data_IF_698667552820
#
_entry.id   IF_698667552820
#
_cell.length_a   1.000
_cell.length_b   1.000
_cell.length_c   1.000
_cell.angle_alpha   90.00
_cell.angle_beta   90.00
_cell.angle_gamma   90.00
#
_symmetry.space_group_name_H-M   'P 1'
#
loop_
_entity.id
_entity.type
_entity.pdbx_description
1 polymer ?
#
# COMPACT_ATOMS: atom_id res chain seq x y z
N UNK A 1 10.28 -1.83 0.94
CA UNK A 1 10.10 -2.96 1.68
C UNK A 1 11.26 -4.39 1.72
N UNK A 2 10.90 -5.31 3.06
CA UNK A 2 11.63 -6.30 3.40
C UNK A 2 10.84 -7.23 3.27
N UNK A 3 10.84 -8.70 2.67
CA UNK A 3 10.16 -9.77 2.55
C UNK A 3 11.01 -11.01 3.04
N UNK A 4 10.13 -11.28 4.12
CA UNK A 4 10.87 -12.45 5.45
C UNK A 4 9.78 -13.89 5.14
N UNK A 5 10.14 -14.86 3.92
CA UNK A 5 9.59 -15.73 3.74
C UNK A 5 10.08 -16.79 4.95
N UNK A 6 8.62 -17.41 5.60
CA UNK A 6 8.73 -18.42 6.52
C UNK A 6 9.07 -19.70 6.40
N UNK A 7 8.84 -20.99 6.79
CA UNK A 7 9.26 -22.15 6.25
C UNK A 7 8.10 -22.68 5.72
N UNK A 8 8.29 -23.00 4.16
CA UNK A 8 7.47 -23.95 3.42
C UNK A 8 6.83 -24.86 3.84
N UNK A 9 6.01 -25.45 3.16
CA UNK A 9 5.00 -26.51 2.91
C UNK A 9 4.61 -26.29 1.89
N UNK A 10 5.22 -27.95 1.27
CA UNK A 10 5.25 -28.51 -0.38
C UNK A 10 4.62 -30.17 -0.91
N UNK A 11 3.81 -29.66 -1.48
CA UNK A 11 3.35 -30.92 -1.99
C UNK A 11 3.87 -31.07 -3.31
N UNK A 12 3.79 -32.12 -4.14
CA UNK A 12 3.78 -32.33 -5.80
C UNK A 12 3.44 -30.86 -6.82
N UNK A 13 2.63 -30.24 -6.10
CA UNK A 13 1.68 -29.49 -7.29
C UNK A 13 2.00 -28.19 -6.46
N UNK A 14 1.23 -28.02 -5.12
CA UNK A 14 1.03 -26.59 -4.24
C UNK A 14 2.74 -26.57 -3.16
N UNK A 15 3.40 -25.38 -3.19
CA UNK A 15 3.90 -25.02 -2.44
C UNK A 15 3.52 -23.88 -1.76
N UNK A 16 2.99 -23.65 -0.33
CA UNK A 16 2.45 -22.68 1.05
C UNK A 16 3.64 -22.36 1.95
N UNK A 17 4.11 -20.75 1.15
CA UNK A 17 4.91 -20.17 1.55
C UNK A 17 3.92 -19.16 2.72
N UNK A 18 4.03 -18.82 4.25
CA UNK A 18 3.97 -17.92 5.24
C UNK A 18 5.14 -17.15 5.17
N UNK A 19 4.79 -15.94 5.21
CA UNK A 19 5.70 -14.52 4.93
C UNK A 19 5.25 -13.22 6.60
N UNK A 20 5.97 -12.49 6.51
CA UNK A 20 5.99 -11.70 7.06
C UNK A 20 6.48 -10.32 6.03
N UNK A 21 6.52 -9.25 5.82
CA UNK A 21 7.36 -8.02 4.97
C UNK A 21 6.97 -6.73 6.43
N UNK A 22 8.03 -6.01 6.44
CA UNK A 22 8.33 -4.88 6.56
C UNK A 22 8.28 -3.89 5.59
N UNK A 23 7.35 -2.91 5.74
CA UNK A 23 7.19 -1.94 4.45
C UNK A 23 6.92 -0.14 5.52
N UNK A 24 8.11 0.68 5.15
CA UNK A 24 7.62 1.69 5.29
C UNK A 24 7.71 2.60 4.11
N UNK A 25 6.47 3.54 4.05
CA UNK A 25 6.61 4.71 2.80
C UNK A 25 6.71 6.20 3.40
N UNK A 26 7.52 7.21 2.40
CA UNK A 26 7.17 8.63 3.47
C UNK A 26 7.52 9.24 2.22
N UNK A 27 6.41 9.99 1.56
CA UNK A 27 5.83 11.13 0.79
C UNK A 27 6.00 12.22 1.65
N UNK A 28 6.35 13.44 0.47
CA UNK A 28 6.46 14.63 1.09
C UNK A 28 5.00 15.42 -0.41
N UNK A 29 4.02 16.04 0.46
CA UNK A 29 3.28 17.01 -0.64
C UNK A 29 3.60 18.82 -0.99
N UNK A 30 4.09 19.14 -1.84
CA UNK A 30 4.59 20.05 -1.81
C UNK A 30 3.41 21.39 -1.90
N UNK A 31 3.52 22.39 -1.35
CA UNK A 31 3.27 23.79 -1.63
C UNK A 31 2.32 23.70 -2.85
N UNK A 32 1.24 24.32 -3.13
CA UNK A 32 0.94 24.64 -4.19
C UNK A 32 -0.66 25.61 -4.21
N UNK A 33 -0.91 26.47 -5.19
CA UNK A 33 -1.88 27.27 -5.26
C UNK A 33 -2.68 27.10 -6.58
N UNK A 34 -4.24 27.14 -6.16
CA UNK A 34 -4.85 26.67 -7.28
C UNK A 34 -4.90 27.99 -8.40
N UNK A 35 -5.77 28.14 -9.28
CA UNK A 35 -5.90 29.00 -10.03
C UNK A 35 -7.57 29.11 -10.46
N UNK A 36 -7.88 30.25 -10.59
CA UNK A 36 -8.52 31.31 -11.41
C UNK A 36 -9.42 31.96 -10.32
N UNK A 37 -10.80 31.96 -9.85
CA UNK A 37 -11.23 33.01 -9.27
C UNK A 37 -11.15 32.49 -7.67
N UNK A 38 -11.50 33.17 -6.46
CA UNK A 38 -10.91 32.71 -5.10
C UNK A 38 -9.83 31.00 -4.66
N UNK A 39 -8.44 31.97 -4.96
CA UNK A 39 -7.62 31.23 -5.15
C UNK A 39 -7.52 31.02 -3.75
N UNK A 40 -6.89 29.51 -3.44
CA UNK A 40 -6.65 29.03 -2.14
C UNK A 40 -5.01 28.80 -2.29
N UNK A 41 -4.51 29.00 -1.52
CA UNK A 41 -3.01 28.05 -0.99
C UNK A 41 -3.03 27.26 -0.28
N UNK A 42 -1.99 26.13 -0.46
CA UNK A 42 -2.16 25.07 0.58
C UNK A 42 -0.74 24.50 0.53
N UNK A 43 -0.70 24.49 2.36
CA UNK A 43 0.68 24.38 3.08
C UNK A 43 0.71 22.85 3.64
N UNK A 44 1.91 22.17 3.42
CA UNK A 44 1.69 21.22 3.99
C UNK A 44 3.14 20.76 4.49
N UNK A 45 3.16 21.19 5.82
CA UNK A 45 4.00 21.37 6.95
C UNK A 45 5.37 20.09 6.70
N UNK A 46 4.54 19.26 6.93
CA UNK A 46 4.93 17.49 7.55
C UNK A 46 4.86 16.42 6.60
N UNK A 47 5.83 15.35 6.64
CA UNK A 47 5.75 14.51 5.27
C UNK A 47 5.03 13.50 5.86
N UNK A 48 3.72 12.51 4.90
CA UNK A 48 3.38 11.52 5.53
C UNK A 48 4.12 10.31 5.44
N UNK A 49 4.27 10.02 6.77
CA UNK A 49 4.80 8.55 6.71
C UNK A 49 4.09 7.35 7.19
N UNK A 50 3.86 6.52 6.80
CA UNK A 50 3.40 4.63 6.93
C UNK A 50 4.21 3.60 7.29
N UNK A 51 4.25 3.44 8.59
CA UNK A 51 4.54 1.97 8.31
C UNK A 51 4.07 0.77 8.75
N UNK A 52 4.00 -0.34 8.43
CA UNK A 52 3.13 -1.30 8.13
C UNK A 52 4.05 -2.42 8.36
N UNK A 53 3.37 -4.08 8.76
CA UNK A 53 3.68 -5.11 8.93
C UNK A 53 2.97 -6.20 8.35
N UNK A 54 2.69 -6.08 7.17
CA UNK A 54 2.09 -7.27 6.20
C UNK A 54 2.31 -8.94 6.77
N UNK A 55 1.49 -9.60 6.80
CA UNK A 55 1.38 -10.81 6.72
C UNK A 55 0.93 -11.82 6.12
N UNK A 56 0.87 -13.03 6.03
CA UNK A 56 0.25 -14.00 4.99
C UNK A 56 0.46 -14.69 4.70
N UNK A 57 0.55 -15.58 3.38
CA UNK A 57 0.43 -16.57 2.40
C UNK A 57 0.71 -15.83 1.17
N UNK A 58 1.64 -16.66 0.64
CA UNK A 58 2.11 -16.17 -0.84
C UNK A 58 2.01 -18.28 -1.34
N UNK A 59 0.99 -18.27 -1.77
CA UNK A 59 0.72 -19.62 -2.32
C UNK A 59 1.44 -20.02 -3.92
N UNK A 60 2.00 -20.95 -4.56
CA UNK A 60 2.57 -21.53 -5.99
C UNK A 60 1.90 -22.52 -6.25
N UNK A 61 1.25 -22.58 -7.35
CA UNK A 61 0.22 -24.16 -7.77
C UNK A 61 0.84 -24.44 -9.25
N UNK A 62 1.21 -25.37 -9.16
CA UNK A 62 1.91 -25.80 -10.72
C UNK A 62 1.23 -27.05 -11.33
N UNK A 63 0.93 -26.55 -12.44
CA UNK A 63 -0.21 -27.64 -13.33
C UNK A 63 1.06 -28.15 -14.82
N UNK A 64 0.75 -29.27 -14.48
CA UNK A 64 1.78 -29.78 -15.47
C UNK A 64 0.79 -30.61 -16.60
N UNK A 65 -0.54 -30.08 -17.23
CA UNK A 65 -1.51 -30.45 -18.05
C UNK A 65 -0.80 -30.15 -19.33
N UNK A 66 -1.32 -30.12 -20.85
CA UNK A 66 -1.42 -30.39 -21.63
C UNK A 66 -0.83 -28.37 -21.96
N UNK A 67 -0.82 -27.38 -21.20
CA UNK A 67 -0.76 -26.31 -20.93
C UNK A 67 0.27 -25.85 -19.74
N UNK A 68 1.41 -26.47 -19.75
CA UNK A 68 1.90 -25.75 -18.32
C UNK A 68 1.75 -24.41 -17.81
N UNK A 69 1.12 -24.75 -16.72
CA UNK A 69 0.70 -22.95 -16.23
C UNK A 69 0.97 -23.19 -14.44
N UNK A 70 1.53 -22.01 -14.19
CA UNK A 70 1.79 -21.51 -12.93
C UNK A 70 1.01 -20.25 -12.17
N UNK A 71 0.42 -20.58 -11.59
CA UNK A 71 -0.20 -19.96 -10.50
C UNK A 71 0.29 -19.27 -9.37
N UNK A 72 0.66 -18.10 -9.41
CA UNK A 72 0.61 -17.53 -7.69
C UNK A 72 -0.21 -16.66 -7.32
N UNK A 73 -0.81 -17.20 -5.86
CA UNK A 73 -1.35 -16.35 -4.87
C UNK A 73 -1.21 -15.91 -4.05
N UNK A 74 -1.04 -14.51 -3.61
CA UNK A 74 -0.50 -14.07 -2.53
C UNK A 74 -1.87 -13.14 -1.59
N UNK A 75 -1.91 -13.78 -0.23
CA UNK A 75 -2.90 -13.35 0.35
C UNK A 75 -2.28 -12.67 1.45
N UNK A 76 -2.85 -11.47 1.92
CA UNK A 76 -2.19 -10.68 2.70
C UNK A 76 -3.18 -9.68 3.81
N UNK A 77 -3.01 -9.99 5.22
CA UNK A 77 -3.80 -9.30 5.86
C UNK A 77 -2.05 -7.44 6.55
N UNK A 78 -2.76 -6.51 6.36
CA UNK A 78 -1.69 -5.63 6.19
C UNK A 78 -2.54 -4.51 7.38
N UNK A 79 -1.48 -4.81 9.17
CA UNK A 79 -1.80 -3.92 9.77
C UNK A 79 -0.55 -2.56 9.62
N UNK A 80 -1.07 -1.25 9.96
CA UNK A 80 -0.49 -0.37 10.17
C UNK A 80 -0.06 -0.01 11.37
N UNK A 81 1.31 -0.18 12.33
CA UNK A 81 1.76 0.57 12.83
C UNK A 81 2.12 1.66 13.24
N UNK A 82 2.67 2.33 12.62
CA UNK A 82 2.58 4.04 12.93
C UNK A 82 1.81 4.48 11.41
N UNK A 83 1.20 5.64 11.54
CA UNK A 83 0.88 6.20 10.55
C UNK A 83 1.11 8.12 11.57
N UNK A 84 1.44 8.67 10.90
CA UNK A 84 1.74 10.27 10.90
C UNK A 84 -0.01 10.72 10.58
N UNK A 85 -0.16 11.64 10.70
CA UNK A 85 -1.39 12.31 10.55
C UNK A 85 -1.08 13.90 10.25
N UNK A 86 -1.61 14.59 8.68
CA UNK A 86 -1.00 15.48 8.22
C UNK A 86 -1.96 16.57 8.39
N UNK A 87 -1.44 17.73 8.85
CA UNK A 87 -2.83 18.84 8.74
C UNK A 87 -2.56 19.63 7.75
N UNK A 88 -3.40 20.13 7.09
CA UNK A 88 -2.71 20.60 5.78
C UNK A 88 -3.50 22.05 6.31
N UNK A 89 -2.30 23.28 5.80
CA UNK A 89 -2.69 24.53 6.29
C UNK A 89 -3.23 24.77 5.01
N UNK A 90 -4.66 25.41 5.17
CA UNK A 90 -5.00 25.85 3.91
C UNK A 90 -5.72 27.47 3.83
N UNK A 91 -4.67 28.44 2.99
CA UNK A 91 -5.58 30.18 2.66
C UNK A 91 -5.76 30.35 1.51
N UNK A 92 -6.76 31.51 2.28
CA UNK A 92 -7.89 31.83 1.56
C UNK A 92 -7.30 33.37 0.79
N UNK A 93 -6.57 33.15 -0.67
CA UNK A 93 -5.99 34.41 -0.79
C UNK A 93 -6.36 35.65 -1.02
N UNK A 94 -7.58 35.88 -1.41
CA UNK A 94 -8.98 36.81 -1.39
C UNK A 94 -9.24 37.53 -0.54
N UNK A 95 -8.92 36.87 1.25
CA UNK A 95 -9.30 37.84 2.21
C UNK A 95 -8.69 37.09 3.54
N UNK A 96 -7.23 36.65 2.91
CA UNK A 96 -6.28 36.37 4.38
C UNK A 96 -7.05 35.08 4.99
N UNK A 97 -8.24 34.60 4.65
CA UNK A 97 -8.30 33.87 5.64
C UNK A 97 -8.14 32.20 6.04
N UNK A 98 -7.57 32.19 7.26
CA UNK A 98 -6.76 30.49 7.18
C UNK A 98 -7.99 29.74 8.26
N UNK A 99 -7.40 28.38 7.63
CA UNK A 99 -7.86 27.58 8.21
C UNK A 99 -7.05 26.19 8.36
N UNK A 100 -7.42 25.41 9.39
CA UNK A 100 -6.56 23.65 9.24
C UNK A 100 -7.35 22.80 9.12
N UNK A 101 -7.09 21.65 8.27
CA UNK A 101 -7.92 20.60 7.79
C UNK A 101 -7.24 19.36 7.92
N UNK A 102 -7.60 18.81 8.72
CA UNK A 102 -7.18 17.07 9.39
C UNK A 102 -7.59 16.89 7.87
N UNK A 103 -6.83 15.17 7.83
CA UNK A 103 -7.30 14.30 6.69
C UNK A 103 -8.44 13.56 7.18
N UNK A 104 -8.62 13.06 6.51
CA UNK A 104 -9.92 11.78 6.51
C UNK A 104 -9.23 10.45 7.32
N UNK A 105 -9.91 9.86 8.20
CA UNK A 105 -9.19 9.08 8.91
C UNK A 105 -9.27 7.60 8.03
N UNK A 106 -8.40 7.38 7.85
CA UNK A 106 -8.60 5.80 7.03
C UNK A 106 -8.19 4.68 7.99
N UNK A 107 -8.80 3.87 7.98
CA UNK A 107 -8.80 2.24 8.38
C UNK A 107 -6.95 2.12 8.54
N UNK A 108 -6.54 1.27 9.93
CA UNK A 108 -4.99 0.91 10.17
C UNK A 108 -5.10 -0.41 9.41
N UNK A 109 -6.07 -0.81 9.15
CA UNK A 109 -6.18 -2.26 8.52
C UNK A 109 -6.62 -2.48 7.41
N UNK A 110 -5.49 -3.32 6.08
CA UNK A 110 -5.93 -3.83 4.83
C UNK A 110 -5.69 -5.10 4.83
N UNK A 111 -6.49 -5.68 3.85
CA UNK A 111 -6.49 -6.65 3.21
C UNK A 111 -6.52 -6.45 1.31
N UNK A 112 -4.91 -7.70 1.40
CA UNK A 112 -5.00 -7.60 -0.21
C UNK A 112 -4.94 -9.20 -0.76
N UNK A 113 -5.31 -9.41 -2.02
CA UNK A 113 -5.41 -10.60 -2.38
C UNK A 113 -4.31 -10.11 -3.98
N UNK A 114 -3.58 -11.00 -4.03
CA UNK A 114 -2.87 -11.19 -5.70
C UNK A 114 -3.14 -11.85 -6.34
N UNK A 115 -3.61 -11.88 -7.28
CA UNK A 115 -3.27 -13.32 -8.09
C UNK A 115 -2.60 -13.02 -9.28
N UNK A 116 -1.93 -14.38 -9.85
CA UNK A 116 -1.00 -14.34 -10.89
C UNK A 116 -0.69 -15.45 -11.59
N UNK A 117 -0.90 -15.85 -13.34
CA UNK A 117 -0.90 -16.54 -14.09
C UNK A 117 -0.09 -16.94 -15.11
N UNK A 118 1.08 -17.33 -14.90
CA UNK A 118 1.93 -17.98 -16.18
C UNK A 118 1.53 -18.96 -16.85
N UNK A 119 1.30 -18.88 -17.83
CA UNK A 119 0.83 -20.18 -18.65
C UNK A 119 1.81 -20.58 -20.11
N UNK A 120 2.48 -21.27 -20.18
CA UNK A 120 3.44 -21.96 -21.42
C UNK A 120 2.44 -21.74 -22.69
N UNK A 121 2.15 -21.32 -23.40
CA UNK A 121 1.67 -21.59 -24.53
C UNK A 121 2.62 -21.20 -26.12
N UNK A 122 3.01 -22.73 -26.72
CA UNK A 122 4.37 -22.82 -27.36
C UNK A 122 5.61 -22.67 -27.46
#
# INVERSE_FOLDING_TARGET
SFYFPLKARTNNRLTVIPFFRYQAFASKQNDFKEKGARVRSFVTPDSLVDISVPFGLHNKLAFHGYFPSLWELEVSYKPTLLRQKHLVGSVLVADDGTWISSPTEVCYHAFSINLKNETQVF
#
